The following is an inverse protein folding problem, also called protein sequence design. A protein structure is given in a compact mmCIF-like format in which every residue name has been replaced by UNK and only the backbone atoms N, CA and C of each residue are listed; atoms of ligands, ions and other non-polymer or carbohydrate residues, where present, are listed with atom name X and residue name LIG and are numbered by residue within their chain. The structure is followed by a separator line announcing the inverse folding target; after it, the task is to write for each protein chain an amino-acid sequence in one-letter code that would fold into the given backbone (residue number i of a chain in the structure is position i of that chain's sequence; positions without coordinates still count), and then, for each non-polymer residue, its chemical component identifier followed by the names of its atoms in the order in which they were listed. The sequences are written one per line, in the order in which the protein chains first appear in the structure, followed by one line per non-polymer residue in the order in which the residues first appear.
data_IF_037867688400
#
_entry.id   IF_037867688400
#
_cell.length_a   1.000
_cell.length_b   1.000
_cell.length_c   1.000
_cell.angle_alpha   90.00
_cell.angle_beta   90.00
_cell.angle_gamma   90.00
#
_symmetry.space_group_name_H-M   'P 1'
#
loop_
_entity.id
_entity.type
_entity.pdbx_description
1 polymer ?
#
# COMPACT_ATOMS: atom_id res chain seq x y z
N UNK A 1 -17.53 20.77 17.98
CA UNK A 1 -18.62 19.81 17.29
C UNK A 1 -16.77 18.68 16.08
N UNK A 2 -16.21 17.92 16.95
CA UNK A 2 -15.47 17.57 16.20
C UNK A 2 -15.28 15.85 17.30
N UNK A 3 -15.84 14.82 16.84
CA UNK A 3 -15.90 13.64 17.33
C UNK A 3 -16.47 12.59 16.65
N UNK A 4 -16.97 12.48 15.12
CA UNK A 4 -17.41 11.35 14.75
C UNK A 4 -17.05 11.03 13.68
N UNK A 5 -16.66 11.91 12.51
CA UNK A 5 -15.93 11.32 11.27
C UNK A 5 -15.01 11.34 11.86
N UNK A 6 -13.87 12.34 12.80
CA UNK A 6 -12.03 11.84 12.98
C UNK A 6 -12.12 10.39 13.63
N UNK A 7 -13.03 9.40 14.07
CA UNK A 7 -12.79 8.20 14.48
C UNK A 7 -13.06 7.63 13.15
N UNK A 8 -13.54 7.45 12.77
CA UNK A 8 -14.08 6.23 11.80
C UNK A 8 -13.03 6.85 11.07
N UNK A 9 -12.53 7.73 10.40
CA UNK A 9 -11.27 7.75 9.31
C UNK A 9 -10.28 6.91 9.84
N UNK A 10 -9.89 6.74 11.32
CA UNK A 10 -9.02 6.64 12.27
C UNK A 10 -9.04 5.27 12.40
N UNK A 11 -10.35 4.90 12.51
CA UNK A 11 -10.83 3.31 12.68
C UNK A 11 -10.53 2.25 11.11
N UNK A 12 -10.67 3.03 9.95
CA UNK A 12 -10.41 2.85 8.78
C UNK A 12 -8.70 2.64 7.97
N UNK A 13 -8.15 3.97 8.73
CA UNK A 13 -6.74 3.82 8.46
C UNK A 13 -5.69 2.72 9.36
N UNK A 14 -6.34 2.45 10.52
CA UNK A 14 -5.83 1.31 11.02
C UNK A 14 -5.90 -0.15 10.85
N UNK A 15 -6.93 -0.39 9.71
CA UNK A 15 -7.44 -1.20 9.60
C UNK A 15 -7.24 -1.65 7.95
N UNK A 16 -6.84 -0.83 7.45
CA UNK A 16 -6.23 -0.71 6.22
C UNK A 16 -4.67 -0.59 6.21
N UNK A 17 -4.09 0.02 7.20
CA UNK A 17 -2.14 -0.80 7.32
C UNK A 17 -2.00 -0.71 8.62
N UNK A 18 -1.65 -1.47 8.71
CA UNK A 18 -1.08 -2.24 10.18
C UNK A 18 -0.03 -2.51 10.07
N UNK A 19 0.62 -2.38 10.83
CA UNK A 19 2.10 -2.77 11.47
C UNK A 19 2.36 -3.93 12.51
N UNK A 20 3.76 -5.35 11.88
CA UNK A 20 3.40 -5.94 12.56
C UNK A 20 5.07 -6.11 12.44
N UNK A 21 6.11 -5.97 13.44
CA UNK A 21 7.46 -5.91 13.56
C UNK A 21 7.72 -5.21 12.63
N UNK A 22 8.96 -5.58 11.80
CA UNK A 22 9.44 -4.50 10.46
C UNK A 22 8.26 -4.85 9.03
N UNK A 23 6.80 -5.17 9.56
CA UNK A 23 6.52 -5.51 8.05
C UNK A 23 5.20 -4.50 8.18
N UNK A 24 4.54 -3.87 6.88
CA UNK A 24 3.44 -3.10 7.20
C UNK A 24 2.33 -4.16 6.08
N UNK A 25 1.27 -4.24 6.41
CA UNK A 25 0.33 -5.16 6.18
C UNK A 25 -1.10 -4.36 5.34
N UNK A 26 -1.23 -4.09 3.92
CA UNK A 26 -2.16 -3.39 3.77
C UNK A 26 -2.99 -4.01 2.72
N UNK A 27 -4.47 -3.76 3.41
CA UNK A 27 -6.03 -4.02 2.41
C UNK A 27 -6.21 -3.38 1.59
N UNK A 28 -6.20 -3.69 0.43
CA UNK A 28 -6.64 -2.56 -0.87
C UNK A 28 -8.36 -2.69 -0.68
N UNK A 29 -8.92 -4.00 -0.13
CA UNK A 29 -10.31 -4.15 0.31
C UNK A 29 -10.68 -3.14 1.11
N UNK A 30 -10.18 -2.99 2.17
CA UNK A 30 -10.52 -1.57 3.30
C UNK A 30 -10.19 -0.25 2.41
N UNK A 31 -9.30 -0.46 1.57
CA UNK A 31 -9.15 1.01 0.92
C UNK A 31 -10.16 1.77 0.19
N UNK A 32 -10.81 0.57 -0.52
CA UNK A 32 -11.56 0.82 -1.14
C UNK A 32 -13.20 1.26 -0.50
N UNK A 33 -13.18 1.01 0.67
CA UNK A 33 -14.53 1.55 0.93
C UNK A 33 -14.73 2.97 1.93
N UNK A 34 -13.67 3.62 1.93
CA UNK A 34 -13.23 4.87 2.20
C UNK A 34 -12.01 5.98 1.69
N UNK A 35 -11.47 5.35 0.89
CA UNK A 35 -10.40 5.88 0.19
C UNK A 35 -11.10 7.15 -0.93
N UNK A 36 -10.63 8.23 -1.37
CA UNK A 36 -10.75 8.99 -2.25
C UNK A 36 -10.30 10.54 -1.93
N UNK A 37 -10.48 11.35 -3.45
CA UNK A 37 -9.73 12.31 -3.36
C UNK A 37 -9.44 13.30 -2.24
N UNK A 38 -10.70 13.44 -1.19
CA UNK A 38 -10.01 14.29 -0.19
C UNK A 38 -9.35 13.81 0.72
N UNK A 39 -8.81 12.73 0.96
CA UNK A 39 -8.19 11.59 1.77
C UNK A 39 -7.14 10.76 1.54
N UNK A 40 -6.82 11.05 0.21
CA UNK A 40 -5.70 10.49 -0.24
C UNK A 40 -4.10 11.29 0.45
N UNK A 41 -4.67 12.37 0.83
CA UNK A 41 -3.24 12.95 1.66
C UNK A 41 -3.20 12.65 2.83
N UNK A 42 -3.80 12.80 3.12
CA UNK A 42 -4.08 11.50 4.73
C UNK A 42 -3.59 10.35 4.81
N UNK A 43 -4.11 9.49 3.90
CA UNK A 43 -4.32 8.24 3.97
C UNK A 43 -2.39 7.67 3.55
N UNK A 44 -1.73 8.82 2.91
CA UNK A 44 -0.50 8.73 2.51
C UNK A 44 0.26 8.94 3.71
N UNK A 45 -0.04 10.01 4.57
CA UNK A 45 0.95 10.51 5.29
C UNK A 45 1.04 9.52 6.34
N UNK A 46 -0.09 8.76 6.97
CA UNK A 46 -0.14 7.79 7.52
C UNK A 46 0.56 6.43 7.02
N UNK A 47 0.74 6.05 6.21
CA UNK A 47 1.37 5.38 5.54
C UNK A 47 3.13 5.53 5.49
N UNK A 48 3.26 6.92 5.97
CA UNK A 48 4.88 7.07 5.69
C UNK A 48 4.63 7.24 7.13
N UNK A 49 4.35 7.55 8.13
CA UNK A 49 4.56 7.40 9.18
C UNK A 49 4.73 6.29 9.99
N UNK A 50 3.68 5.25 9.31
CA UNK A 50 3.94 3.76 9.74
C UNK A 50 5.36 3.29 8.86
N UNK A 51 5.90 3.39 7.64
CA UNK A 51 7.28 3.29 7.35
C UNK A 51 8.32 3.84 8.16
N UNK A 52 8.30 5.24 8.54
CA UNK A 52 9.26 5.95 9.24
C UNK A 52 9.37 5.44 10.45
N UNK A 53 8.61 4.34 11.21
CA UNK A 53 8.54 4.15 12.70
C UNK A 53 8.85 2.97 12.79
N UNK A 54 8.75 1.88 11.50
CA UNK A 54 9.51 0.65 11.35
C UNK A 54 11.00 1.09 11.19
N UNK A 55 11.20 1.83 10.61
CA UNK A 55 13.09 2.57 9.88
C UNK A 55 13.72 3.53 11.05
N UNK A 56 13.05 3.55 12.41
CA UNK A 56 13.55 3.87 13.43
C UNK A 56 14.20 3.03 14.09
N UNK A 57 14.39 1.73 14.10
CA UNK A 57 14.69 0.58 14.40
C UNK A 57 15.16 -0.78 13.69
N UNK A 58 14.69 -0.75 12.19
CA UNK A 58 15.42 -1.22 11.40
C UNK A 58 16.08 -0.74 10.21
N UNK A 59 16.97 -1.27 9.28
CA UNK A 59 17.07 -0.49 8.03
C UNK A 59 16.40 -0.44 6.72
N UNK A 60 15.39 -1.81 6.75
CA UNK A 60 14.56 -2.37 5.88
C UNK A 60 13.06 -2.62 6.17
N UNK A 61 12.39 -2.07 5.44
CA UNK A 61 10.87 -2.75 5.72
C UNK A 61 10.24 -3.79 4.92
N UNK A 62 9.37 -4.62 4.96
CA UNK A 62 8.82 -5.45 4.28
C UNK A 62 7.14 -4.69 4.12
N UNK A 63 6.97 -4.99 2.54
CA UNK A 63 5.83 -5.12 2.45
C UNK A 63 4.46 -6.04 2.36
N UNK A 64 3.48 -6.36 2.74
CA UNK A 64 2.37 -7.10 2.21
C UNK A 64 1.28 -6.15 1.94
N UNK A 65 0.78 -6.70 0.96
CA UNK A 65 -0.53 -5.64 0.12
C UNK A 65 -1.24 -7.01 -0.34
N UNK A 66 -2.42 -6.82 0.03
CA UNK A 66 -3.81 -7.49 -0.60
C UNK A 66 -4.15 -6.65 -1.83
N UNK A 67 -4.33 -7.14 -2.85
CA UNK A 67 -4.92 -6.15 -3.89
C UNK A 67 -6.81 -7.71 -3.77
N UNK A 68 -7.05 -7.90 -2.97
CA UNK A 68 -8.32 -8.45 -3.01
C UNK A 68 -9.98 -7.53 -3.82
N UNK A 69 -10.41 -8.09 -4.41
CA UNK A 69 -11.51 -6.78 -4.73
C UNK A 69 -11.09 -5.78 -5.80
N UNK A 70 -10.04 -5.70 -5.84
CA UNK A 70 -9.05 -4.58 -7.03
C UNK A 70 -9.67 -5.04 -8.59
N UNK A 71 -10.05 -4.41 -8.89
CA UNK A 71 -11.01 -4.27 -10.93
C UNK A 71 -10.14 -2.92 -11.21
N UNK A 72 -10.96 -2.82 -12.75
CA UNK A 72 -9.62 -2.27 -13.70
C UNK A 72 -10.57 -0.72 -13.83
N UNK A 73 -11.41 -0.74 -13.37
CA UNK A 73 -12.24 0.67 -13.20
C UNK A 73 -11.81 1.46 -11.99
N UNK A 74 -11.53 0.77 -10.96
CA UNK A 74 -10.60 1.62 -9.75
C UNK A 74 -9.35 1.60 -9.82
N UNK A 75 -8.28 0.75 -10.72
CA UNK A 75 -7.70 0.99 -10.76
C UNK A 75 -7.24 2.44 -11.72
N UNK A 76 -8.44 2.51 -12.77
CA UNK A 76 -8.36 4.19 -13.70
C UNK A 76 -8.82 5.32 -12.45
N UNK A 77 -9.67 4.81 -11.75
CA UNK A 77 -10.32 5.57 -10.63
C UNK A 77 -8.96 6.35 -9.85
N UNK A 78 -8.06 5.53 -9.69
CA UNK A 78 -7.32 5.83 -8.50
C UNK A 78 -5.72 6.40 -9.14
N UNK A 79 -5.60 6.23 -10.27
CA UNK A 79 -4.46 5.81 -11.10
C UNK A 79 -3.41 6.97 -10.62
N UNK A 80 -3.97 8.34 -10.35
CA UNK A 80 -3.00 9.43 -10.37
C UNK A 80 -2.74 9.48 -8.82
N UNK A 81 -3.66 8.93 -7.99
CA UNK A 81 -2.92 8.72 -6.81
C UNK A 81 -2.40 7.45 -6.48
N UNK A 82 -2.06 6.51 -7.27
CA UNK A 82 -1.13 5.14 -7.82
C UNK A 82 0.01 5.83 -7.47
N UNK A 83 0.33 6.62 -8.84
CA UNK A 83 1.96 7.16 -9.44
C UNK A 83 2.09 8.58 -8.48
N UNK A 84 0.99 8.97 -7.83
CA UNK A 84 2.36 9.99 -6.66
C UNK A 84 2.66 9.04 -5.49
N UNK A 85 1.78 8.29 -5.14
CA UNK A 85 2.73 7.33 -4.04
C UNK A 85 3.75 6.35 -4.35
N UNK A 86 3.72 5.97 -5.70
CA UNK A 86 4.81 5.32 -6.01
C UNK A 86 6.29 6.25 -6.33
N UNK A 87 5.94 7.54 -6.67
CA UNK A 87 6.75 8.66 -6.72
C UNK A 87 7.26 9.08 -5.81
N UNK A 88 6.35 9.46 -4.47
CA UNK A 88 6.79 9.10 -2.92
C UNK A 88 7.12 8.19 -2.48
N UNK A 89 7.47 6.89 -2.43
CA UNK A 89 8.33 6.14 -2.12
C UNK A 89 10.10 5.57 -2.71
N UNK A 90 9.42 6.35 -3.88
CA UNK A 90 10.94 6.18 -4.88
C UNK A 90 11.61 7.38 -3.97
N UNK A 91 11.35 8.26 -3.72
CA UNK A 91 12.21 9.73 -2.67
C UNK A 91 12.28 9.49 -1.61
N UNK A 92 11.33 9.14 -1.00
CA UNK A 92 11.64 9.54 0.79
C UNK A 92 11.87 7.85 0.97
N UNK A 93 12.00 6.77 0.53
CA UNK A 93 12.54 5.52 0.81
C UNK A 93 13.42 4.83 0.28
N UNK A 94 14.24 5.39 -0.78
CA UNK A 94 15.48 4.90 -1.69
C UNK A 94 15.67 3.03 -1.10
N UNK A 95 15.79 2.35 -1.70
CA UNK A 95 16.55 1.08 -1.33
C UNK A 95 16.19 0.43 -0.26
N UNK A 96 14.91 0.98 0.61
CA UNK A 96 14.59 0.39 1.98
C UNK A 96 14.08 -0.30 2.06
N UNK A 97 12.69 -0.59 0.88
CA UNK A 97 12.14 -1.89 0.62
C UNK A 97 12.79 -2.64 0.32
N UNK A 98 12.48 -3.85 1.76
CA UNK A 98 12.82 -5.47 1.24
C UNK A 98 12.45 -6.57 0.19
N UNK A 99 11.07 -6.82 0.70
CA UNK A 99 10.36 -7.45 -0.12
C UNK A 99 8.97 -6.75 -0.21
N UNK A 100 8.41 -6.96 -1.26
CA UNK A 100 6.60 -6.57 -1.27
C UNK A 100 6.13 -8.22 -1.77
N UNK A 101 5.28 -8.49 -0.55
CA UNK A 101 4.35 -9.12 -1.16
C UNK A 101 2.97 -9.47 -1.60
N UNK A 102 2.67 -9.92 -2.59
CA UNK A 102 1.36 -9.60 -3.12
C UNK A 102 0.15 -10.09 -2.71
N UNK A 103 -0.75 -10.20 -2.42
CA UNK A 103 -1.91 -10.88 -2.29
C UNK A 103 -3.33 -10.82 -3.20
N UNK A 104 -3.59 -12.11 -3.14
CA UNK A 104 -4.86 -12.14 -4.49
C UNK A 104 -4.73 -11.27 -5.36
N UNK A 105 -3.81 -11.59 -6.38
CA UNK A 105 -3.18 -10.58 -7.13
C UNK A 105 -4.74 -10.73 -8.18
N UNK A 106 -5.56 -9.74 -8.72
CA UNK A 106 -6.39 -10.18 -9.65
C UNK A 106 -5.73 -10.16 -10.74
N UNK A 107 -6.57 -10.80 -12.14
CA UNK A 107 -5.93 -10.44 -13.30
C UNK A 107 -5.70 -9.23 -14.04
N UNK A 108 -6.11 -7.75 -13.21
CA UNK A 108 -5.68 -6.81 -13.37
C UNK A 108 -4.22 -6.74 -13.19
N UNK A 109 -3.58 -7.06 -12.73
CA UNK A 109 -2.28 -7.25 -11.74
C UNK A 109 -0.86 -6.91 -13.23
N UNK A 110 -1.07 -7.35 -14.47
CA UNK A 110 -0.14 -7.24 -15.01
C UNK A 110 -0.23 -5.81 -15.64
N UNK A 111 -1.46 -5.16 -15.74
CA UNK A 111 -1.58 -3.49 -15.79
C UNK A 111 -1.11 -2.89 -14.74
N UNK A 112 -1.49 -3.16 -13.56
CA UNK A 112 -0.74 -2.36 -12.64
C UNK A 112 0.80 -2.34 -12.11
N UNK A 113 1.38 -3.72 -12.70
CA UNK A 113 2.85 -3.60 -13.22
C UNK A 113 3.52 -2.84 -14.43
N UNK A 114 1.96 -2.77 -14.94
CA UNK A 114 2.87 -2.21 -16.46
C UNK A 114 2.84 -0.75 -16.05
N UNK A 115 1.99 0.03 -14.85
CA UNK A 115 1.83 1.46 -14.45
C UNK A 115 3.04 2.00 -13.57
N UNK A 116 3.03 0.79 -12.35
CA UNK A 116 4.07 1.09 -11.20
C UNK A 116 5.41 0.76 -11.70
N UNK A 117 5.76 0.11 -13.40
CA UNK A 117 7.40 -0.25 -13.73
C UNK A 117 7.87 1.40 -14.39
N UNK A 118 7.32 1.95 -14.68
CA UNK A 118 7.54 3.69 -15.08
C UNK A 118 8.61 4.45 -13.50
N UNK A 119 7.66 3.95 -12.74
CA UNK A 119 7.93 5.09 -11.40
C UNK A 119 9.23 4.35 -10.79
N UNK A 120 8.96 2.43 -10.75
CA UNK A 120 10.25 2.04 -10.14
C UNK A 120 11.28 1.21 -11.05
N UNK A 121 12.25 1.40 -10.26
CA UNK A 121 13.09 1.12 -10.61
C UNK A 121 13.33 -0.80 -10.84
N UNK A 122 13.89 -1.25 -11.89
CA UNK A 122 14.19 -2.80 -12.07
C UNK A 122 14.62 -3.38 -10.92
N UNK A 123 15.55 -2.91 -10.36
CA UNK A 123 16.11 -3.70 -8.76
C UNK A 123 14.78 -3.82 -7.77
N UNK A 124 13.79 -2.90 -7.55
CA UNK A 124 12.76 -2.82 -6.88
C UNK A 124 11.61 -3.77 -7.74
N UNK A 125 11.58 -3.80 -8.79
CA UNK A 125 10.36 -4.98 -9.55
C UNK A 125 10.77 -5.94 -8.88
N UNK A 126 12.00 -6.29 -9.19
CA UNK A 126 12.46 -7.82 -8.43
C UNK A 126 12.27 -7.96 -7.49
N UNK A 127 11.76 -7.39 -6.54
CA UNK A 127 11.42 -7.41 -4.96
C UNK A 127 9.76 -7.48 -4.90
N UNK A 128 9.17 -7.62 -5.49
CA UNK A 128 7.74 -7.83 -5.97
C UNK A 128 7.87 -9.35 -5.89
N UNK A 129 6.88 -9.89 -5.31
CA UNK A 129 6.32 -11.24 -5.31
C UNK A 129 4.83 -11.53 -4.85
N UNK A 130 4.75 -12.39 -5.70
CA UNK A 130 3.26 -12.91 -5.89
C UNK A 130 3.11 -14.18 -5.20
N UNK A 131 2.09 -14.07 -3.93
CA UNK A 131 2.07 -14.95 -3.09
C UNK A 131 0.85 -15.85 -3.31
N UNK A 132 0.95 -17.10 -3.34
CA UNK A 132 -0.21 -18.07 -3.95
C UNK A 132 -1.24 -18.00 -3.18
N UNK A 133 -1.74 -18.63 -3.26
CA UNK A 133 -3.58 -18.59 -2.96
C UNK A 133 -3.41 -19.50 -1.33
N UNK A 134 -2.45 -20.17 -1.31
CA UNK A 134 -2.46 -21.06 -0.03
C UNK A 134 -2.23 -20.30 0.99
N UNK A 135 -1.44 -19.31 1.14
CA UNK A 135 -1.03 -18.50 2.25
C UNK A 135 -1.73 -17.21 2.43
N UNK A 136 -1.95 -17.37 3.60
CA UNK A 136 -3.17 -16.46 4.33
C UNK A 136 -2.48 -14.87 5.07
N UNK A 137 -2.64 -13.94 4.32
CA UNK A 137 -3.03 -12.66 4.40
C UNK A 137 -3.39 -12.54 6.11
N UNK A 138 -2.45 -12.47 7.07
CA UNK A 138 -3.00 -12.24 8.70
C UNK A 138 -3.20 -10.64 8.97
N UNK A 139 -4.69 -10.07 9.04
CA UNK A 139 -4.26 -8.74 9.49
C UNK A 139 -4.24 -8.97 10.87
#
# INVERSE_FOLDING_TARGET
MISAETNLTEVFLNKFCNIKEKSIFMDYQIFKYFANESNYDTITLFVIDCLKSILKNHNFFTIHLSLKSLTLTELDKHYNYITKVCTIFKNEFPDKLDICFIYHAPFVFSQIISIISVFIDKKTQKKLQLVDKTTSFQI
#
